data_IF_355169970213
#
_entry.id   IF_355169970213
#
_cell.length_a   1.000
_cell.length_b   1.000
_cell.length_c   1.000
_cell.angle_alpha   90.00
_cell.angle_beta   90.00
_cell.angle_gamma   90.00
#
_symmetry.space_group_name_H-M   'P 1'
#
loop_
_entity.id
_entity.type
_entity.pdbx_description
1 polymer ?
#
# COMPACT_ATOMS: atom_id res chain seq x y z
N UNK A 1 -46.59 -37.89 -2.02
CA UNK A 1 -46.98 -37.99 -3.82
C UNK A 1 -45.57 -38.24 -4.27
N UNK A 2 -44.89 -39.75 -4.34
CA UNK A 2 -44.73 -40.81 -4.86
C UNK A 2 -44.11 -39.94 -6.45
N UNK A 3 -43.11 -40.49 -6.59
CA UNK A 3 -42.19 -42.13 -6.72
C UNK A 3 -40.75 -41.71 -6.93
N UNK A 4 -39.40 -42.67 -6.44
CA UNK A 4 -39.41 -43.84 -6.51
C UNK A 4 -38.69 -44.34 -8.08
N UNK A 5 -37.35 -44.61 -8.21
CA UNK A 5 -36.31 -45.14 -9.10
C UNK A 5 -35.53 -45.95 -8.89
N UNK A 6 -35.25 -46.87 -8.05
CA UNK A 6 -34.43 -48.11 -8.33
C UNK A 6 -33.94 -48.69 -10.03
N UNK A 7 -32.79 -48.99 -10.36
CA UNK A 7 -32.56 -50.26 -10.87
C UNK A 7 -31.35 -50.68 -10.73
N UNK A 8 -31.06 -51.84 -10.61
CA UNK A 8 -29.91 -52.71 -10.45
C UNK A 8 -29.80 -53.91 -11.17
N UNK A 9 -28.65 -54.31 -11.82
CA UNK A 9 -28.28 -55.18 -12.60
C UNK A 9 -26.61 -55.52 -12.24
N UNK A 10 -25.97 -55.72 -11.88
CA UNK A 10 -26.11 -57.47 -11.59
C UNK A 10 -24.60 -57.73 -13.12
N UNK A 11 -23.29 -58.16 -12.77
CA UNK A 11 -22.53 -59.74 -12.91
C UNK A 11 -22.55 -59.98 -14.85
N UNK A 12 -21.38 -60.15 -15.13
CA UNK A 12 -20.93 -61.14 -15.72
C UNK A 12 -19.39 -61.70 -15.54
N UNK A 13 -18.42 -62.26 -15.07
CA UNK A 13 -17.45 -63.00 -14.82
C UNK A 13 -17.19 -64.13 -15.63
N UNK A 14 -16.45 -63.77 -17.04
CA UNK A 14 -15.41 -65.37 -17.44
C UNK A 14 -14.56 -65.10 -17.65
N UNK A 15 -13.75 -66.34 -17.16
CA UNK A 15 -12.29 -66.57 -16.98
C UNK A 15 -12.40 -68.02 -17.99
N UNK A 16 -11.33 -67.46 -19.28
CA UNK A 16 -10.73 -68.81 -19.77
C UNK A 16 -9.21 -68.86 -19.96
N UNK A 17 -8.59 -69.41 -19.68
CA UNK A 17 -6.85 -69.92 -20.07
C UNK A 17 -6.82 -70.02 -21.58
N UNK A 18 -5.50 -70.27 -21.91
CA UNK A 18 -5.05 -71.15 -22.81
C UNK A 18 -3.26 -70.34 -23.93
N UNK A 19 -2.48 -70.58 -23.24
CA UNK A 19 -0.74 -71.22 -23.60
C UNK A 19 -1.04 -71.32 -24.98
N UNK A 20 -0.19 -71.35 -25.57
CA UNK A 20 1.22 -71.27 -25.72
C UNK A 20 1.92 -70.48 -26.77
N UNK A 21 3.09 -70.08 -27.13
CA UNK A 21 4.49 -70.12 -27.41
C UNK A 21 5.18 -69.41 -27.30
N UNK A 22 6.63 -69.83 -26.29
CA UNK A 22 7.58 -69.37 -26.41
C UNK A 22 8.64 -69.24 -27.93
N UNK A 23 9.42 -68.10 -27.73
CA UNK A 23 10.86 -68.14 -27.90
C UNK A 23 11.40 -66.82 -27.32
N UNK A 24 12.22 -67.34 -26.47
CA UNK A 24 13.64 -66.55 -26.07
C UNK A 24 14.47 -65.94 -26.26
N UNK A 25 14.55 -65.01 -25.74
CA UNK A 25 16.16 -63.90 -25.66
C UNK A 25 16.17 -63.34 -24.98
N UNK A 26 17.11 -63.59 -23.87
CA UNK A 26 17.55 -62.91 -22.32
C UNK A 26 18.11 -61.61 -22.61
N UNK A 27 17.78 -60.49 -22.24
CA UNK A 27 18.48 -59.53 -21.33
C UNK A 27 18.23 -59.09 -20.03
N UNK A 28 19.28 -59.26 -19.07
CA UNK A 28 19.16 -58.82 -17.61
C UNK A 28 18.82 -57.32 -17.29
N UNK A 29 17.97 -56.88 -16.59
CA UNK A 29 17.90 -55.73 -15.87
C UNK A 29 19.22 -55.15 -15.69
N UNK A 30 19.16 -53.69 -15.96
CA UNK A 30 19.40 -52.31 -14.98
C UNK A 30 18.67 -51.62 -15.72
N UNK A 31 18.01 -51.15 -14.68
CA UNK A 31 17.47 -49.70 -14.22
C UNK A 31 17.88 -48.62 -13.98
N UNK A 32 18.51 -48.00 -14.64
CA UNK A 32 19.00 -46.70 -14.98
C UNK A 32 18.21 -45.63 -13.79
N UNK A 33 18.28 -45.17 -12.48
CA UNK A 33 17.91 -44.60 -12.09
C UNK A 33 18.26 -43.10 -13.02
N UNK A 34 17.66 -42.65 -13.65
CA UNK A 34 18.45 -41.09 -14.12
C UNK A 34 18.16 -40.26 -12.58
N UNK A 35 19.01 -39.78 -12.13
CA UNK A 35 19.04 -38.91 -11.02
C UNK A 35 19.80 -37.69 -12.00
N UNK A 36 18.73 -36.85 -12.51
CA UNK A 36 19.25 -35.46 -12.86
C UNK A 36 19.61 -34.99 -12.12
N UNK A 37 21.10 -35.33 -11.63
CA UNK A 37 21.93 -34.01 -11.45
C UNK A 37 21.93 -32.38 -11.90
N UNK A 38 20.93 -32.10 -11.28
CA UNK A 38 20.73 -30.38 -11.46
C UNK A 38 22.57 -29.55 -11.13
N UNK A 39 23.03 -29.62 -12.32
CA UNK A 39 23.77 -29.02 -12.51
C UNK A 39 23.94 -27.36 -11.58
N UNK A 40 23.92 -27.20 -10.25
CA UNK A 40 23.85 -26.08 -9.55
C UNK A 40 25.17 -25.41 -9.68
N UNK A 41 25.70 -24.44 -10.98
CA UNK A 41 26.13 -23.97 -11.24
C UNK A 41 26.51 -23.04 -10.41
N UNK A 42 27.95 -23.23 -9.33
CA UNK A 42 28.01 -22.35 -8.12
C UNK A 42 28.89 -21.26 -8.55
N UNK A 43 28.26 -19.77 -8.32
CA UNK A 43 28.85 -18.59 -8.23
C UNK A 43 29.84 -18.43 -7.07
N UNK A 44 31.21 -18.54 -7.71
CA UNK A 44 31.92 -18.46 -6.55
C UNK A 44 32.57 -16.61 -6.19
N UNK A 45 32.17 -16.12 -5.53
CA UNK A 45 32.66 -14.73 -5.17
C UNK A 45 33.27 -14.39 -3.70
N UNK A 46 34.02 -14.15 -3.79
CA UNK A 46 34.30 -13.70 -1.96
C UNK A 46 33.37 -12.69 -1.34
N UNK A 47 33.74 -12.17 -0.05
CA UNK A 47 32.90 -11.66 0.45
C UNK A 47 33.22 -10.33 0.56
N UNK A 48 34.77 -10.02 -0.13
CA UNK A 48 34.88 -8.59 -0.56
C UNK A 48 34.51 -8.16 -1.88
N UNK A 49 34.36 -9.08 -2.67
CA UNK A 49 34.21 -8.94 -3.48
C UNK A 49 32.28 -8.92 -4.14
N UNK A 50 31.55 -9.40 -2.91
CA UNK A 50 30.27 -9.69 -2.88
C UNK A 50 29.47 -7.55 -1.98
N UNK A 51 30.69 -7.32 -1.66
CA UNK A 51 30.59 -6.10 -0.60
C UNK A 51 30.73 -5.17 -1.60
N UNK A 52 32.16 -4.93 -2.74
CA UNK A 52 31.83 -4.04 -3.55
C UNK A 52 30.81 -4.08 -4.42
N UNK A 53 29.98 -4.92 -4.96
CA UNK A 53 28.96 -5.30 -6.41
C UNK A 53 27.55 -4.98 -5.53
N UNK A 54 27.82 -4.28 -3.90
CA UNK A 54 26.88 -4.01 -3.29
C UNK A 54 25.77 -5.39 -2.78
N UNK A 55 26.18 -6.75 -3.33
CA UNK A 55 25.61 -7.82 -2.81
C UNK A 55 25.13 -7.79 -1.43
N UNK A 56 24.49 -7.90 -0.75
CA UNK A 56 23.59 -7.74 0.69
C UNK A 56 22.89 -9.51 1.14
N UNK A 57 23.59 -10.18 1.90
CA UNK A 57 22.53 -11.60 2.50
C UNK A 57 21.96 -11.03 4.03
N UNK A 58 20.98 -11.88 3.44
CA UNK A 58 20.21 -11.72 4.58
C UNK A 58 19.51 -13.33 4.99
N UNK A 59 19.09 -13.45 6.46
CA UNK A 59 18.88 -14.74 7.13
C UNK A 59 17.05 -14.93 6.32
N UNK A 60 16.91 -16.08 5.81
CA UNK A 60 15.29 -16.55 5.15
C UNK A 60 14.92 -16.60 7.31
N UNK A 61 13.41 -16.24 7.11
CA UNK A 61 12.91 -16.53 8.85
C UNK A 61 11.21 -16.11 8.11
N UNK A 62 10.74 -16.22 9.28
CA UNK A 62 9.38 -15.68 9.60
C UNK A 62 8.80 -14.53 9.17
N UNK A 63 7.64 -14.05 8.79
CA UNK A 63 7.72 -12.94 8.85
C UNK A 63 6.02 -12.40 8.73
N UNK A 64 5.66 -11.34 8.19
CA UNK A 64 4.48 -11.18 7.69
C UNK A 64 4.33 -10.51 6.81
N UNK A 65 3.40 -10.58 5.94
CA UNK A 65 3.00 -9.88 4.70
C UNK A 65 1.64 -9.25 4.90
N UNK A 66 1.72 -7.48 4.35
CA UNK A 66 0.48 -7.16 5.02
C UNK A 66 0.37 -6.57 3.60
N UNK A 67 -0.98 -7.02 3.11
CA UNK A 67 -1.65 -6.19 1.53
C UNK A 67 -2.11 -5.03 1.80
N UNK A 68 -2.12 -4.31 1.36
CA UNK A 68 -2.99 -2.90 0.90
C UNK A 68 -3.76 -2.87 -0.22
N UNK A 69 -4.50 -1.84 0.01
CA UNK A 69 -5.09 -1.11 -1.52
C UNK A 69 -4.78 0.12 -1.23
N UNK A 70 -4.33 0.89 -2.49
CA UNK A 70 -4.24 2.25 -2.52
C UNK A 70 -5.43 3.06 -2.98
N UNK A 71 -5.98 4.12 -2.04
CA UNK A 71 -6.48 5.19 -2.63
C UNK A 71 -5.93 6.18 -2.29
N UNK A 72 -7.15 7.19 -3.68
CA UNK A 72 -6.46 8.60 -3.46
C UNK A 72 -7.57 9.74 -2.66
N UNK A 73 -7.23 11.21 -2.11
CA UNK A 73 -7.90 11.15 -1.77
C UNK A 73 -7.52 12.68 -1.48
N UNK A 74 -8.24 13.43 -0.70
CA UNK A 74 -8.18 15.14 -0.08
C UNK A 74 -8.05 15.33 1.19
N UNK A 75 -7.20 16.76 1.33
CA UNK A 75 -7.14 16.98 3.25
C UNK A 75 -8.04 17.88 3.05
N UNK A 76 -9.05 17.62 4.14
CA UNK A 76 -9.95 18.53 4.91
C UNK A 76 -9.56 19.33 5.69
N UNK A 77 -10.17 20.32 6.13
CA UNK A 77 -10.08 20.88 7.52
C UNK A 77 -11.14 20.30 8.13
N UNK A 78 -11.27 19.93 9.34
CA UNK A 78 -12.48 19.13 10.03
C UNK A 78 -13.46 20.30 10.20
N UNK A 79 -14.65 20.14 9.79
CA UNK A 79 -16.08 20.72 9.40
C UNK A 79 -16.59 21.35 10.99
N UNK A 80 -16.50 20.51 11.62
CA UNK A 80 -16.76 21.14 12.82
C UNK A 80 -16.03 21.62 13.63
N UNK A 81 -14.36 22.11 12.98
CA UNK A 81 -13.72 22.87 13.59
C UNK A 81 -13.60 24.07 12.56
N UNK A 82 -14.54 24.68 11.85
CA UNK A 82 -14.15 26.01 10.97
C UNK A 82 -15.62 26.39 11.79
N UNK A 83 -15.14 28.16 11.69
CA UNK A 83 -15.79 29.27 12.12
C UNK A 83 -16.03 30.09 11.08
N UNK A 84 -17.23 30.12 10.08
CA UNK A 84 -17.61 31.45 9.35
C UNK A 84 -17.86 32.69 10.18
N UNK A 85 -17.00 34.11 10.22
CA UNK A 85 -17.26 35.34 10.56
C UNK A 85 -18.09 35.98 9.38
N UNK A 86 -19.48 36.09 10.10
CA UNK A 86 -20.02 37.13 9.54
C UNK A 86 -20.43 38.81 10.09
N UNK A 87 -20.56 39.56 9.34
CA UNK A 87 -20.65 40.83 9.74
C UNK A 87 -22.20 41.03 10.69
N UNK A 88 -22.43 41.69 11.76
CA UNK A 88 -23.62 41.83 12.41
C UNK A 88 -24.56 42.96 11.87
N UNK A 89 -23.65 43.67 10.95
CA UNK A 89 -24.45 44.93 10.56
C UNK A 89 -23.78 45.21 9.30
N UNK A 90 -24.61 45.03 7.94
CA UNK A 90 -23.67 45.75 6.80
C UNK A 90 -23.03 47.29 6.67
N UNK A 91 -21.97 47.92 6.32
CA UNK A 91 -21.50 48.33 6.59
C UNK A 91 -20.03 48.36 5.75
N UNK A 92 -18.59 49.79 5.91
CA UNK A 92 -17.66 49.82 5.30
C UNK A 92 -16.21 49.37 5.93
N UNK A 93 -15.25 48.51 5.90
CA UNK A 93 -14.70 48.40 6.41
C UNK A 93 -13.35 48.92 6.29
N UNK A 94 -13.13 49.51 7.27
CA UNK A 94 -12.41 50.87 7.74
C UNK A 94 -11.01 50.28 8.18
N UNK A 95 -10.65 49.18 9.08
CA UNK A 95 -9.58 48.73 8.88
C UNK A 95 -9.34 46.85 8.87
N UNK A 96 -8.55 46.17 8.19
CA UNK A 96 -8.21 44.74 8.49
C UNK A 96 -6.81 44.72 9.16
N UNK A 97 -7.06 43.85 10.33
CA UNK A 97 -6.50 43.72 11.51
C UNK A 97 -5.23 42.13 11.06
N UNK A 98 -6.14 41.60 10.47
CA UNK A 98 -5.56 39.81 10.19
C UNK A 98 -5.84 39.91 8.58
N UNK A 99 -4.89 38.58 7.89
CA UNK A 99 -5.06 38.61 6.36
C UNK A 99 -4.62 37.07 7.19
N UNK A 100 -5.36 36.11 5.54
CA UNK A 100 -5.37 34.37 5.10
C UNK A 100 -3.98 34.16 5.68
N UNK A 101 -3.59 33.23 6.11
CA UNK A 101 -2.68 32.55 6.69
C UNK A 101 -2.42 32.92 8.18
N UNK A 102 -2.67 33.71 8.79
CA UNK A 102 -2.59 34.43 10.10
C UNK A 102 -3.10 33.10 10.76
N UNK A 103 -2.50 33.41 11.79
CA UNK A 103 -3.14 32.70 13.45
C UNK A 103 -3.80 33.54 14.32
N UNK A 104 -4.76 33.35 14.66
CA UNK A 104 -6.06 34.00 15.73
C UNK A 104 -6.46 33.36 16.49
N UNK A 105 -6.31 34.07 18.02
CA UNK A 105 -6.84 33.45 18.79
C UNK A 105 -8.33 33.83 18.74
N UNK A 106 -8.94 33.04 19.99
CA UNK A 106 -10.85 33.48 20.48
C UNK A 106 -10.26 34.99 21.07
N UNK A 107 -11.67 35.88 20.83
CA UNK A 107 -11.97 37.33 20.45
C UNK A 107 -10.53 38.54 19.99
N UNK A 108 -9.55 37.68 19.67
CA UNK A 108 -8.70 38.68 18.92
C UNK A 108 -9.45 39.70 17.40
N UNK A 109 -9.49 40.51 17.27
CA UNK A 109 -10.49 41.81 16.41
C UNK A 109 -9.60 41.68 15.31
N UNK A 110 -10.53 41.08 14.42
CA UNK A 110 -9.47 40.81 12.68
C UNK A 110 -9.87 42.48 11.95
N UNK A 111 -11.19 42.42 12.02
CA UNK A 111 -11.54 44.05 11.56
C UNK A 111 -12.54 44.95 12.00
N UNK A 112 -12.22 45.92 11.39
CA UNK A 112 -13.17 47.07 12.11
C UNK A 112 -13.88 47.60 10.52
N UNK A 113 -15.17 48.01 11.11
CA UNK A 113 -16.34 48.18 10.48
C UNK A 113 -17.26 49.35 10.59
N UNK A 114 -17.56 50.20 9.74
CA UNK A 114 -18.23 51.24 10.12
C UNK A 114 -19.92 50.72 9.51
N UNK A 115 -20.86 51.06 10.41
CA UNK A 115 -22.09 50.41 10.24
C UNK A 115 -22.70 51.42 9.62
N UNK A 116 -23.87 51.03 8.25
CA UNK A 116 -24.46 51.65 7.14
C UNK A 116 -25.46 51.85 8.26
N UNK A 117 -25.88 51.39 9.24
CA UNK A 117 -27.27 51.63 10.12
C UNK A 117 -27.06 52.78 11.65
N UNK A 118 -25.90 52.69 12.14
CA UNK A 118 -25.61 53.72 13.34
C UNK A 118 -24.76 54.77 12.74
N UNK A 119 -23.91 54.66 11.83
CA UNK A 119 -22.67 55.47 11.30
C UNK A 119 -21.55 55.41 12.18
N UNK A 120 -21.66 54.39 13.04
CA UNK A 120 -20.52 54.09 14.26
C UNK A 120 -19.36 52.58 14.11
N UNK A 121 -18.65 52.31 14.00
CA UNK A 121 -17.31 51.75 14.55
C UNK A 121 -17.84 50.22 14.78
N UNK A 122 -17.35 49.26 14.65
CA UNK A 122 -17.60 47.97 15.58
C UNK A 122 -16.79 46.88 15.03
N UNK A 123 -16.25 46.10 15.47
CA UNK A 123 -15.03 45.34 15.90
C UNK A 123 -15.85 43.95 15.59
N UNK A 124 -15.00 43.11 14.43
CA UNK A 124 -15.49 41.94 14.62
C UNK A 124 -14.16 41.27 14.79
N UNK A 125 -14.88 39.86 15.60
CA UNK A 125 -13.87 39.61 16.73
C UNK A 125 -13.56 37.60 16.04
N UNK A 126 -12.25 36.95 16.24
CA UNK A 126 -12.61 36.15 15.99
C UNK A 126 -13.40 35.20 16.99
N UNK A 127 -14.19 33.96 16.76
CA UNK A 127 -14.84 33.34 17.64
C UNK A 127 -14.21 31.89 18.23
N UNK A 128 -13.22 31.53 17.47
CA UNK A 128 -12.33 30.22 18.01
C UNK A 128 -10.96 30.83 17.84
N UNK A 129 -9.81 29.81 18.41
CA UNK A 129 -8.22 29.78 18.20
C UNK A 129 -8.44 29.31 16.60
N UNK A 130 -7.06 29.50 15.85
CA UNK A 130 -7.04 28.70 14.58
C UNK A 130 -6.19 29.56 13.78
N UNK A 131 -6.31 29.17 12.42
CA UNK A 131 -5.67 30.05 11.10
C UNK A 131 -6.95 30.68 10.15
N UNK A 132 -6.97 31.59 10.33
CA UNK A 132 -7.56 32.49 8.86
C UNK A 132 -7.12 31.43 7.76
N UNK A 133 -8.46 30.68 7.16
CA UNK A 133 -8.05 29.90 5.71
C UNK A 133 -8.53 30.77 4.43
N UNK A 134 -9.87 31.82 4.68
CA UNK A 134 -10.40 32.20 3.66
C UNK A 134 -10.58 33.91 4.40
N UNK A 135 -10.87 35.30 3.30
CA UNK A 135 -11.24 36.50 3.77
C UNK A 135 -11.47 36.81 2.37
N UNK A 136 -12.67 37.66 2.29
CA UNK A 136 -13.62 38.11 1.21
C UNK A 136 -14.29 39.56 1.78
N UNK A 137 -13.17 40.54 1.94
CA UNK A 137 -13.27 41.53 2.32
C UNK A 137 -11.88 42.24 1.85
N UNK A 138 -12.12 43.25 1.30
CA UNK A 138 -10.56 44.79 1.36
C UNK A 138 -11.16 45.47 2.11
N UNK A 139 -9.90 46.57 2.64
CA UNK A 139 -10.16 47.96 3.03
C UNK A 139 -11.02 48.62 2.21
N UNK A 140 -11.88 49.65 2.82
CA UNK A 140 -12.82 50.54 1.83
C UNK A 140 -13.80 49.88 0.98
N UNK A 141 -14.16 48.25 1.20
CA UNK A 141 -14.86 47.23 0.87
C UNK A 141 -16.39 47.62 1.50
N UNK A 142 -17.66 47.62 1.13
CA UNK A 142 -18.99 47.49 1.37
C UNK A 142 -19.14 46.49 1.94
N UNK A 143 -19.45 45.38 3.23
CA UNK A 143 -19.71 44.21 3.09
C UNK A 143 -20.90 44.03 4.01
N UNK A 144 -21.94 42.69 3.75
CA UNK A 144 -22.66 42.45 3.74
C UNK A 144 -23.32 41.92 4.86
N UNK A 145 -24.17 41.46 5.78
CA UNK A 145 -24.50 40.39 6.34
C UNK A 145 -24.75 38.96 5.86
N UNK A 146 -24.84 38.89 4.69
CA UNK A 146 -24.61 37.54 4.30
C UNK A 146 -23.34 37.26 3.69
N UNK A 147 -22.48 38.18 3.36
CA UNK A 147 -21.42 37.84 3.54
C UNK A 147 -20.07 36.76 4.83
N UNK A 148 -19.65 36.08 4.48
CA UNK A 148 -18.85 35.54 5.05
C UNK A 148 -17.53 36.29 5.19
N UNK A 149 -17.08 37.23 6.10
CA UNK A 149 -16.11 38.13 6.27
C UNK A 149 -14.57 37.06 5.95
N UNK A 150 -14.56 36.75 7.23
CA UNK A 150 -13.37 35.51 7.66
C UNK A 150 -13.83 33.84 7.70
N UNK A 151 -13.56 33.10 6.98
CA UNK A 151 -13.79 31.57 7.50
C UNK A 151 -11.81 31.20 8.09
N UNK A 152 -12.27 30.47 9.46
CA UNK A 152 -11.17 30.39 10.47
C UNK A 152 -11.20 29.09 10.60
N UNK A 153 -10.33 27.97 10.82
CA UNK A 153 -10.18 27.03 10.85
C UNK A 153 -9.12 26.87 12.23
N UNK A 154 -9.41 25.51 12.83
CA UNK A 154 -8.57 24.74 14.03
C UNK A 154 -8.30 23.51 13.04
N UNK A 155 -6.63 23.89 12.58
CA UNK A 155 -5.67 23.16 11.93
C UNK A 155 -4.74 22.01 12.23
N UNK A 156 -4.78 21.87 14.02
CA UNK A 156 -4.18 20.48 14.57
C UNK A 156 -4.27 19.76 14.04
N UNK A 157 -6.21 19.37 14.03
CA UNK A 157 -6.08 17.72 13.07
C UNK A 157 -6.97 17.99 11.89
N UNK A 158 -6.46 17.52 10.96
CA UNK A 158 -7.24 17.37 9.26
C UNK A 158 -7.85 15.98 9.27
N UNK A 159 -8.43 15.96 8.34
CA UNK A 159 -9.04 15.24 7.63
C UNK A 159 -8.69 14.51 6.23
N UNK A 160 -7.92 13.77 6.25
CA UNK A 160 -7.65 12.79 4.62
C UNK A 160 -9.28 11.50 4.24
N UNK A 161 -9.53 12.85 2.94
CA UNK A 161 -10.97 11.93 2.50
C UNK A 161 -10.80 11.23 1.24
N UNK A 162 -10.60 9.74 1.42
CA UNK A 162 -10.21 9.07 0.65
C UNK A 162 -11.46 8.35 0.07
N UNK A 163 -10.92 8.07 -1.64
CA UNK A 163 -12.14 7.62 -2.26
C UNK A 163 -11.86 5.94 -2.44
N UNK A 164 -13.07 5.81 -1.95
CA UNK A 164 -13.19 4.07 -2.44
C UNK A 164 -13.99 3.28 -3.12
N UNK A 165 -13.25 2.73 -4.22
CA UNK A 165 -13.92 2.33 -5.08
C UNK A 165 -14.83 1.36 -4.70
N UNK A 166 -16.09 0.93 -5.36
CA UNK A 166 -16.78 0.15 -5.57
C UNK A 166 -16.79 -1.26 -5.41
N UNK A 167 -15.24 -1.68 -6.17
CA UNK A 167 -14.98 -3.00 -6.59
C UNK A 167 -14.38 -3.63 -4.88
N UNK A 168 -13.66 -2.55 -4.21
CA UNK A 168 -12.77 -2.70 -2.73
C UNK A 168 -13.51 -2.65 -1.73
N UNK A 169 -14.67 -2.23 -2.01
CA UNK A 169 -15.33 -1.46 -0.60
C UNK A 169 -16.09 -2.25 0.53
N UNK A 170 -15.83 -3.90 0.10
CA UNK A 170 -15.86 -5.05 1.04
C UNK A 170 -14.91 -5.70 1.93
N UNK A 171 -13.47 -5.12 1.10
CA UNK A 171 -12.20 -5.05 2.10
C UNK A 171 -12.20 -3.97 2.85
N UNK A 172 -12.50 -2.97 2.38
CA UNK A 172 -12.25 -1.56 3.17
C UNK A 172 -13.17 -1.75 4.64
N UNK A 173 -12.52 -1.20 5.66
CA UNK A 173 -13.27 -1.66 6.98
C UNK A 173 -13.18 -0.30 8.26
N UNK A 174 -13.98 0.30 9.27
CA UNK A 174 -13.39 1.17 9.55
C UNK A 174 -12.40 0.34 10.78
N UNK A 175 -11.65 1.33 11.47
CA UNK A 175 -10.26 0.85 11.80
C UNK A 175 -9.08 0.06 11.32
N UNK A 176 -9.49 -0.05 10.14
CA UNK A 176 -7.83 -0.51 9.46
C UNK A 176 -7.22 0.29 9.53
N UNK A 177 -5.75 0.13 9.18
CA UNK A 177 -4.63 1.19 9.56
C UNK A 177 -4.70 1.48 8.01
N UNK A 178 -4.22 2.42 8.09
CA UNK A 178 -3.77 3.66 6.53
C UNK A 178 -2.28 4.44 7.37
N UNK A 179 -1.43 4.57 5.96
CA UNK A 179 -0.36 5.00 5.72
C UNK A 179 -0.42 6.48 5.03
N UNK A 180 -0.97 7.32 5.16
CA UNK A 180 -0.94 8.29 4.11
C UNK A 180 0.37 8.94 3.60
N UNK A 181 0.34 9.67 2.21
CA UNK A 181 1.14 10.26 1.98
C UNK A 181 1.18 11.49 0.96
N UNK A 182 1.81 12.15 0.95
CA UNK A 182 1.68 13.54 -0.41
C UNK A 182 3.07 13.43 -1.41
N UNK A 183 3.49 13.24 -2.43
CA UNK A 183 4.28 12.89 -3.19
C UNK A 183 4.97 11.93 -2.77
N UNK A 184 6.85 11.77 -2.57
CA UNK A 184 7.29 11.29 -2.08
C UNK A 184 7.36 10.14 -0.55
N UNK A 185 7.59 8.93 -0.68
CA UNK A 185 7.66 8.06 0.79
C UNK A 185 7.96 8.68 2.18
N UNK A 186 9.06 9.97 1.54
CA UNK A 186 9.31 10.23 2.97
C UNK A 186 7.89 11.43 3.83
N UNK A 187 7.16 11.84 3.68
CA UNK A 187 6.06 12.39 3.78
C UNK A 187 4.72 11.49 4.24
N UNK A 188 5.32 10.51 4.47
CA UNK A 188 4.07 9.61 6.08
C UNK A 188 3.53 9.97 6.96
N UNK A 189 2.35 9.57 7.35
CA UNK A 189 1.86 9.71 8.39
C UNK A 189 0.95 8.04 8.76
N UNK A 190 0.82 7.64 9.73
CA UNK A 190 0.03 6.31 10.07
C UNK A 190 -1.23 6.90 10.86
N UNK A 191 -2.61 6.73 10.10
CA UNK A 191 -3.72 6.53 10.89
C UNK A 191 -4.50 5.87 10.79
N UNK A 192 -6.04 5.92 10.81
CA UNK A 192 -6.73 5.01 11.41
C UNK A 192 -8.23 5.27 10.55
N UNK A 193 -8.69 4.50 9.81
CA UNK A 193 -10.55 4.57 9.31
C UNK A 193 -11.20 4.94 10.45
N UNK A 194 -11.49 6.02 10.35
CA UNK A 194 -12.70 6.65 11.19
C UNK A 194 -13.61 6.34 11.09
N UNK A 195 -14.08 6.59 9.71
CA UNK A 195 -15.65 6.97 9.62
C UNK A 195 -15.56 6.07 7.63
N UNK A 196 -16.98 5.48 7.32
CA UNK A 196 -16.89 4.91 6.34
C UNK A 196 -18.03 5.36 5.82
N UNK A 197 -18.28 5.77 4.90
CA UNK A 197 -19.96 6.62 4.43
C UNK A 197 -20.53 5.77 3.85
N UNK A 198 -21.69 5.74 4.23
CA UNK A 198 -22.31 3.96 3.55
C UNK A 198 -23.03 4.63 2.16
N UNK A 199 -23.35 5.76 1.89
CA UNK A 199 -23.51 6.66 0.80
C UNK A 199 -22.15 6.28 -0.32
N UNK A 200 -22.30 6.04 -1.35
CA UNK A 200 -21.23 6.05 -2.70
C UNK A 200 -21.86 7.05 -3.45
N UNK A 201 -20.90 8.13 -3.86
CA UNK A 201 -21.23 8.70 -5.05
C UNK A 201 -21.41 8.22 -6.47
N UNK A 202 -22.51 8.50 -7.07
CA UNK A 202 -23.01 7.70 -7.96
C UNK A 202 -22.03 8.17 -9.22
N UNK A 203 -21.67 9.49 -9.37
CA UNK A 203 -21.22 9.47 -10.26
C UNK A 203 -19.52 9.55 -10.59
N UNK A 204 -19.09 9.14 -9.28
CA UNK A 204 -17.98 8.42 -9.34
C UNK A 204 -17.48 7.19 -9.08
N UNK A 205 -18.54 6.84 -8.23
CA UNK A 205 -18.79 5.42 -7.70
C UNK A 205 -17.89 4.54 -6.95
N UNK A 206 -17.61 5.66 -6.56
CA UNK A 206 -16.73 5.82 -4.54
C UNK A 206 -17.84 6.17 -3.48
N UNK A 207 -16.92 5.26 -2.36
CA UNK A 207 -17.71 5.87 -0.96
C UNK A 207 -16.22 6.22 -0.49
N UNK A 208 -16.45 7.49 0.27
CA UNK A 208 -15.65 8.34 1.44
C UNK A 208 -15.29 7.69 2.56
N UNK A 209 -13.82 7.17 2.91
CA UNK A 209 -13.39 6.76 3.72
C UNK A 209 -12.79 8.17 4.27
N UNK A 210 -12.72 8.13 5.60
CA UNK A 210 -12.07 9.80 6.67
C UNK A 210 -11.05 8.86 7.52
N UNK A 211 -9.81 9.40 7.45
CA UNK A 211 -8.72 9.28 8.27
C UNK A 211 -7.96 10.19 8.55
N UNK A 212 -8.19 10.73 10.42
CA UNK A 212 -8.09 11.80 10.95
C UNK A 212 -5.90 11.45 11.25
N UNK A 213 -5.54 12.94 10.88
CA UNK A 213 -4.29 13.10 10.93
C UNK A 213 -3.92 14.06 11.51
N UNK A 214 -2.99 13.76 12.73
CA UNK A 214 -2.13 14.98 13.23
C UNK A 214 -1.73 15.92 12.47
N UNK A 215 -1.87 17.39 12.73
CA UNK A 215 -1.24 18.01 12.05
C UNK A 215 -0.56 19.51 12.75
N UNK A 216 -0.27 19.62 13.49
CA UNK A 216 0.75 20.12 14.89
C UNK A 216 1.79 20.98 13.94
N UNK A 217 2.50 20.18 13.32
CA UNK A 217 3.83 20.79 12.55
C UNK A 217 3.02 21.49 11.39
N UNK A 218 1.89 21.52 10.79
CA UNK A 218 1.50 22.08 9.71
C UNK A 218 1.33 21.76 8.36
N UNK A 219 2.30 20.74 8.48
CA UNK A 219 2.46 19.84 7.11
C UNK A 219 1.43 19.18 6.24
N UNK A 220 -0.03 18.94 6.81
CA UNK A 220 -1.26 18.88 6.06
C UNK A 220 -1.60 19.73 5.45
N UNK A 221 -1.97 20.75 4.45
CA UNK A 221 -2.90 21.42 4.19
C UNK A 221 -4.36 21.22 3.24
N UNK A 222 -4.86 21.96 3.91
CA UNK A 222 -6.50 21.57 3.14
C UNK A 222 -6.75 22.40 1.74
N UNK A 223 -6.82 21.10 1.12
CA UNK A 223 -6.87 20.74 -0.83
C UNK A 223 -5.64 20.28 -0.97
N UNK A 224 -4.44 19.61 -0.62
CA UNK A 224 -4.11 18.81 -0.74
C UNK A 224 -4.18 17.57 -1.25
N UNK A 225 -3.91 16.67 -2.62
CA UNK A 225 -4.39 15.31 -2.84
C UNK A 225 -3.14 14.61 -2.44
N UNK A 226 -3.57 13.41 -1.63
CA UNK A 226 -2.66 12.33 -0.99
C UNK A 226 -3.20 11.16 -1.48
N UNK A 227 -2.50 10.10 -1.54
CA UNK A 227 -2.39 8.55 -1.63
C UNK A 227 -2.15 8.20 0.07
N UNK A 228 -3.06 6.71 -0.12
CA UNK A 228 -3.12 5.92 1.21
C UNK A 228 -3.29 4.56 0.46
N UNK A 229 -2.06 4.12 1.77
CA UNK A 229 -2.04 2.41 1.59
C UNK A 229 -3.07 2.32 2.62
N UNK A 230 -3.93 1.15 2.47
CA UNK A 230 -4.53 0.42 3.58
C UNK A 230 -4.73 -0.75 3.52
N UNK A 231 -3.82 -0.94 4.82
CA UNK A 231 -3.66 -2.49 5.24
C UNK A 231 -4.87 -3.38 5.51
N UNK A 232 -5.57 -4.42 4.06
CA UNK A 232 -6.24 -5.47 3.95
C UNK A 232 -6.37 -6.44 4.38
N UNK A 233 -5.28 -7.02 4.51
CA UNK A 233 -4.78 -8.19 5.23
C UNK A 233 -3.78 -8.54 5.88
N UNK A 234 -3.52 -9.40 6.67
CA UNK A 234 -1.88 -9.95 7.55
C UNK A 234 -2.04 -10.70 7.41
N UNK A 235 -1.09 -11.69 6.85
CA UNK A 235 -0.60 -12.95 6.96
C UNK A 235 0.69 -13.41 7.41
N UNK A 236 1.16 -14.17 8.52
CA UNK A 236 2.09 -14.48 9.01
C UNK A 236 2.18 -16.08 7.83
N UNK A 237 3.70 -16.38 7.46
CA UNK A 237 4.19 -17.01 7.02
C UNK A 237 5.47 -17.68 7.41
N UNK A 238 5.75 -18.88 7.56
CA UNK A 238 7.28 -19.68 8.20
C UNK A 238 8.48 -18.86 7.49
N UNK A 239 8.19 -18.18 6.18
CA UNK A 239 9.79 -17.90 5.69
C UNK A 239 8.93 -17.05 4.60
N UNK A 240 9.51 -15.93 4.85
CA UNK A 240 8.76 -14.78 4.17
C UNK A 240 10.67 -13.91 3.80
N UNK A 241 10.73 -13.49 2.56
CA UNK A 241 12.35 -12.90 2.04
C UNK A 241 11.52 -11.94 1.14
N UNK A 242 13.03 -10.55 1.17
CA UNK A 242 12.59 -9.35 0.51
C UNK A 242 12.33 -9.94 -1.28
N UNK A 243 11.31 -9.36 -1.83
CA UNK A 243 10.95 -9.58 -2.79
C UNK A 243 11.52 -8.84 -3.90
N UNK A 244 12.85 -8.66 -4.00
CA UNK A 244 13.82 -8.09 -4.41
C UNK A 244 15.26 -8.98 -4.93
N UNK A 245 14.86 -10.29 -3.99
CA UNK A 245 16.06 -11.16 -4.21
C UNK A 245 15.25 -12.72 -4.74
N UNK A 246 13.82 -12.31 -5.22
CA UNK A 246 13.68 -13.45 -6.39
C UNK A 246 13.49 -12.79 -7.25
N UNK A 247 14.13 -13.71 -8.76
CA UNK A 247 14.38 -13.69 -9.37
C UNK A 247 14.10 -14.57 -10.12
N UNK A 248 14.07 -14.26 -11.96
CA UNK A 248 13.27 -15.65 -12.89
C UNK A 248 14.15 -15.60 -13.57
N UNK A 249 14.84 -16.84 -13.74
CA UNK A 249 15.62 -17.68 -15.17
C UNK A 249 15.00 -18.80 -15.28
N UNK A 250 15.04 -19.00 -16.95
CA UNK A 250 14.42 -20.30 -17.64
C UNK A 250 13.02 -20.03 -16.97
N UNK A 251 12.33 -18.94 -17.13
CA UNK A 251 10.50 -19.13 -16.34
C UNK A 251 10.18 -19.24 -14.81
N UNK A 252 11.57 -20.07 -14.23
CA UNK A 252 11.19 -20.71 -13.22
C UNK A 252 11.80 -19.49 -11.87
N UNK A 253 10.88 -19.72 -10.99
CA UNK A 253 11.48 -18.55 -9.43
C UNK A 253 12.80 -18.97 -8.84
N UNK A 254 13.36 -18.17 -8.96
CA UNK A 254 14.75 -18.40 -8.08
C UNK A 254 15.21 -17.55 -7.25
N UNK A 255 15.98 -17.88 -6.06
CA UNK A 255 16.63 -17.29 -5.01
C UNK A 255 18.01 -17.62 -4.97
N UNK A 256 18.80 -16.75 -5.19
CA UNK A 256 20.23 -17.21 -4.76
C UNK A 256 20.63 -17.32 -2.71
N UNK A 257 21.10 -18.56 -2.73
CA UNK A 257 21.68 -18.62 -1.37
C UNK A 257 23.06 -18.89 -1.32
N UNK A 258 23.33 -18.36 0.21
CA UNK A 258 24.70 -18.58 0.54
C UNK A 258 25.17 -20.00 0.99
N UNK A 259 25.89 -20.64 0.54
CA UNK A 259 26.91 -22.31 0.84
C UNK A 259 27.83 -21.83 1.19
N UNK A 260 28.46 -22.98 1.37
CA UNK A 260 30.21 -22.89 1.83
C UNK A 260 31.01 -22.60 0.64
N UNK A 261 30.41 -23.04 -0.46
CA UNK A 261 31.65 -22.76 -2.01
C UNK A 261 31.35 -21.51 -2.49
N UNK A 262 29.82 -20.91 -2.51
CA UNK A 262 29.73 -19.84 -3.40
C UNK A 262 28.43 -19.83 -3.08
N UNK A 263 27.81 -18.77 -4.03
CA UNK A 263 25.99 -18.61 -4.02
C UNK A 263 25.54 -19.47 -5.52
N UNK A 264 24.49 -20.02 -5.07
CA UNK A 264 23.91 -21.10 -5.76
C UNK A 264 22.11 -20.39 -5.80
N UNK A 265 22.28 -20.46 -7.28
CA UNK A 265 20.39 -20.16 -7.91
C UNK A 265 20.09 -21.98 -6.81
N UNK A 266 18.98 -21.54 -6.25
CA UNK A 266 17.74 -22.08 -5.80
C UNK A 266 16.30 -21.78 -6.06
N UNK A 267 15.83 -22.91 -6.71
CA UNK A 267 14.21 -22.96 -7.23
C UNK A 267 13.41 -22.79 -5.90
N UNK A 268 12.80 -22.30 -6.28
CA UNK A 268 11.47 -21.59 -4.83
C UNK A 268 10.38 -21.65 -6.02
N UNK A 269 8.85 -21.98 -4.66
CA UNK A 269 7.75 -21.81 -5.23
C UNK A 269 7.32 -20.94 -4.34
N UNK A 270 6.40 -19.92 -4.57
CA UNK A 270 6.45 -18.55 -4.23
C UNK A 270 4.54 -18.79 -3.67
N UNK A 271 4.38 -17.70 -2.67
CA UNK A 271 3.14 -18.23 -2.50
C UNK A 271 2.30 -16.39 -2.06
N UNK A 272 2.01 -15.83 -1.38
CA UNK A 272 1.50 -14.59 -0.82
C UNK A 272 2.31 -13.93 -1.31
N UNK A 273 2.39 -12.24 -2.11
CA UNK A 273 3.48 -11.40 -2.12
C UNK A 273 2.79 -9.68 -1.34
N UNK A 274 3.60 -8.99 -1.31
CA UNK A 274 2.98 -7.14 -1.45
C UNK A 274 4.08 -6.83 -1.99
N UNK A 275 4.11 -5.40 -2.30
CA UNK A 275 5.16 -4.71 -2.51
C UNK A 275 6.67 -4.90 -2.07
N UNK A 276 6.95 -5.15 -1.52
CA UNK A 276 8.57 -5.68 -0.41
C UNK A 276 8.91 -6.79 0.07
N UNK A 277 7.72 -7.89 0.12
CA UNK A 277 7.94 -9.02 0.41
C UNK A 277 7.59 -10.36 -0.20
N UNK A 278 7.93 -11.19 -0.22
CA UNK A 278 7.42 -12.50 -0.55
C UNK A 278 7.29 -13.42 0.18
N UNK A 279 6.16 -14.42 0.39
CA UNK A 279 6.52 -15.72 0.99
C UNK A 279 6.76 -17.05 0.23
N UNK A 280 7.78 -17.74 0.66
CA UNK A 280 8.31 -18.96 0.34
C UNK A 280 7.62 -20.35 0.93
N UNK A 281 7.05 -20.76 -0.04
CA UNK A 281 6.50 -22.02 0.33
C UNK A 281 7.11 -22.94 -0.08
N UNK A 282 7.86 -23.18 -0.44
CA UNK A 282 8.90 -24.49 -0.64
C UNK A 282 10.07 -23.93 -1.47
N UNK A 283 11.44 -24.60 -1.31
CA UNK A 283 12.38 -24.62 -2.14
C UNK A 283 13.60 -23.46 -1.27
N UNK A 284 13.10 -23.34 0.01
CA UNK A 284 14.50 -22.16 0.65
C UNK A 284 13.86 -22.80 2.42
N UNK A 285 15.14 -22.68 3.15
CA UNK A 285 14.55 -23.45 4.82
C UNK A 285 14.99 -21.85 5.50
N UNK A 286 14.33 -21.93 6.93
CA UNK A 286 14.46 -21.06 7.88
C UNK A 286 15.71 -21.20 7.77
N UNK A 287 16.33 -20.02 8.59
CA UNK A 287 17.73 -20.04 8.59
C UNK A 287 19.04 -19.77 7.74
N UNK A 288 18.55 -20.49 6.33
CA UNK A 288 19.00 -20.14 4.89
C UNK A 288 19.68 -18.81 5.01
N UNK A 289 21.17 -18.21 4.54
CA UNK A 289 21.32 -17.37 4.15
C UNK A 289 20.97 -16.96 2.74
N UNK A 290 20.05 -15.83 2.04
CA UNK A 290 19.77 -16.09 0.76
C UNK A 290 20.74 -14.01 0.30
N UNK A 291 20.65 -14.00 -0.85
CA UNK A 291 20.65 -12.71 -1.53
C UNK A 291 19.97 -12.02 -1.42
N UNK A 292 19.62 -10.28 -0.28
CA UNK A 292 18.63 -9.78 -0.58
C UNK A 292 18.78 -8.75 -1.20
N UNK A 293 19.73 -8.38 -1.88
CA UNK A 293 20.29 -7.29 -3.06
C UNK A 293 21.01 -7.48 -3.66
N UNK A 294 21.28 -7.28 -4.80
CA UNK A 294 22.30 -7.48 -5.56
C UNK A 294 22.22 -9.02 -6.70
N UNK A 295 21.07 -9.33 -6.50
CA UNK A 295 20.76 -11.07 -6.85
C UNK A 295 20.55 -10.68 -8.46
N UNK A 296 20.31 -9.78 -8.98
CA UNK A 296 20.45 -9.86 -10.66
C UNK A 296 21.90 -9.32 -11.07
N UNK A 297 22.83 -9.11 -10.47
CA UNK A 297 24.58 -9.46 -11.13
C UNK A 297 24.55 -10.24 -11.12
N UNK A 298 23.68 -11.25 -9.89
CA UNK A 298 24.38 -13.15 -10.21
C UNK A 298 23.63 -13.39 -10.97
N UNK A 299 22.62 -13.18 -11.46
CA UNK A 299 21.83 -13.71 -12.80
C UNK A 299 22.62 -13.39 -14.43
N UNK A 300 22.92 -12.23 -14.34
CA UNK A 300 23.55 -11.93 -15.12
C UNK A 300 24.87 -12.33 -15.32
N UNK A 301 25.84 -12.99 -14.57
CA UNK A 301 26.88 -13.58 -14.44
C UNK A 301 26.14 -15.18 -14.89
N UNK A 302 25.79 -15.63 -14.48
CA UNK A 302 25.09 -17.07 -14.63
C UNK A 302 24.69 -17.07 -16.28
N UNK A 303 23.77 -16.38 -16.58
CA UNK A 303 23.51 -16.32 -18.25
C UNK A 303 24.92 -16.81 -19.11
N UNK A 304 25.47 -15.62 -18.17
CA UNK A 304 26.65 -15.16 -19.17
C UNK A 304 27.94 -16.85 -19.82
N UNK A 305 27.95 -17.49 -18.10
CA UNK A 305 28.42 -19.04 -18.37
C UNK A 305 27.95 -19.87 -19.28
N UNK A 306 26.06 -19.89 -19.07
CA UNK A 306 25.64 -20.84 -19.78
C UNK A 306 25.89 -20.40 -21.41
N UNK A 307 25.67 -18.96 -21.78
CA UNK A 307 25.98 -18.70 -23.45
C UNK A 307 27.09 -19.27 -23.67
N UNK A 308 28.58 -19.20 -22.69
CA UNK A 308 29.98 -19.30 -23.10
C UNK A 308 30.76 -20.29 -23.81
N UNK A 309 29.94 -21.32 -23.38
CA UNK A 309 29.93 -23.19 -23.57
C UNK A 309 30.18 -23.73 -24.45
N UNK A 310 29.46 -22.74 -25.83
CA UNK A 310 29.21 -23.66 -27.33
C UNK A 310 30.51 -22.89 -27.84
N UNK A 311 32.06 -22.75 -27.37
CA UNK A 311 33.24 -22.56 -28.24
C UNK A 311 34.24 -23.38 -27.57
N UNK A 312 34.29 -24.63 -28.34
CA UNK A 312 35.56 -26.17 -28.61
C UNK A 312 35.33 -26.59 -29.21
#
# INVERSE_FOLDING_TARGET
>A
MKLIGIFLITALMFFIAGCSDEQNNDAVNTEEHNETEEHSEVIKLSDEVMKEFGIEVKEAGPGVIKNHIDLTGEIIAEPSKISHIVPRFSGIVQQVNKTVGEKVSKGEVLVIIESNESLTTYEVQSLIDGTIIEMHMTQGELIGTEAHAFTIADLNKVWAMLSVYQKDINKIKMGQNVKVSFGSIDTEETGRISYLSPIVDEKTRTASARVILNNRSGKWRPGMFVTAKVYVSETNAPIVIEKNALQTIDEEQVVFVKEVEGLVPQRVKVGKENDDNVEILSGLKAGQLYVSKGAFTLKAELLKESFGGDEH
#
